data_IF_570375044647
#
_entry.id   IF_570375044647
#
_cell.length_a   1.000
_cell.length_b   1.000
_cell.length_c   1.000
_cell.angle_alpha   90.00
_cell.angle_beta   90.00
_cell.angle_gamma   90.00
#
_symmetry.space_group_name_H-M   'P 1'
#
loop_
_entity.id
_entity.type
_entity.pdbx_description
1 polymer ?
#
# COMPACT_ATOMS: atom_id res chain seq x y z
N UNK A 1 31.80 -5.70 6.70
CA UNK A 1 31.08 -4.29 7.12
C UNK A 1 30.15 -4.67 5.70
N UNK A 2 28.64 -5.45 6.41
CA UNK A 2 27.38 -5.27 5.51
C UNK A 2 26.96 -3.99 5.26
N UNK A 3 26.82 -3.61 3.83
CA UNK A 3 26.25 -2.71 3.31
C UNK A 3 24.72 -2.91 3.36
N UNK A 4 24.03 -2.28 4.45
CA UNK A 4 22.56 -2.57 3.79
C UNK A 4 22.63 -1.63 2.53
N UNK A 5 22.06 -2.58 1.45
CA UNK A 5 21.78 -2.14 0.07
C UNK A 5 20.54 -1.73 0.39
N UNK A 6 20.11 -0.32 0.31
CA UNK A 6 18.88 0.40 0.37
C UNK A 6 17.54 -0.32 -0.07
N UNK A 7 16.47 0.21 1.04
CA UNK A 7 15.12 -0.42 0.59
C UNK A 7 14.54 0.96 0.32
N UNK A 8 14.45 1.66 -1.38
CA UNK A 8 13.49 2.04 -2.01
C UNK A 8 12.36 1.59 -2.13
N UNK A 9 11.15 2.32 -2.68
CA UNK A 9 10.92 1.93 -4.06
C UNK A 9 11.34 2.36 -5.05
N UNK A 10 11.32 1.39 -5.97
CA UNK A 10 12.40 1.00 -7.25
C UNK A 10 11.78 1.65 -8.32
N UNK A 11 10.49 2.10 -8.41
CA UNK A 11 9.89 3.44 -8.83
C UNK A 11 8.55 3.53 -8.64
N UNK A 12 7.97 4.93 -8.79
CA UNK A 12 6.82 5.33 -9.23
C UNK A 12 6.26 5.29 -10.25
N UNK A 13 5.04 4.91 -10.52
CA UNK A 13 4.15 4.68 -12.23
C UNK A 13 3.23 6.33 -11.93
N UNK A 14 2.94 6.73 -13.73
CA UNK A 14 1.77 7.47 -13.83
C UNK A 14 0.68 7.48 -12.94
N UNK A 15 -0.15 8.33 -12.36
CA UNK A 15 -1.29 7.78 -11.78
C UNK A 15 -2.34 7.97 -13.23
N UNK A 16 -3.00 6.86 -13.46
CA UNK A 16 -4.00 7.14 -14.91
C UNK A 16 -5.62 5.91 -14.10
N UNK A 17 -5.99 7.40 -14.34
CA UNK A 17 -8.12 7.24 -14.04
C UNK A 17 -8.53 5.79 -14.88
N UNK A 18 -8.78 4.99 -14.22
CA UNK A 18 -9.81 3.61 -14.58
C UNK A 18 -10.61 4.16 -15.15
N UNK A 19 -11.11 3.75 -16.51
CA UNK A 19 -12.45 3.46 -16.90
C UNK A 19 -13.37 2.34 -16.59
N UNK A 20 -14.06 2.12 -15.79
CA UNK A 20 -14.17 0.70 -15.67
C UNK A 20 -15.68 0.65 -16.41
N UNK A 21 -16.66 1.22 -16.99
CA UNK A 21 -17.19 1.51 -18.05
C UNK A 21 -16.94 0.51 -19.32
N UNK A 22 -15.52 0.64 -19.63
CA UNK A 22 -14.85 1.00 -20.68
C UNK A 22 -13.98 -0.74 -20.72
N UNK A 23 -13.14 -0.65 -19.46
CA UNK A 23 -12.88 -1.26 -18.97
C UNK A 23 -13.10 -2.25 -17.77
N UNK A 24 -13.78 -2.80 -17.18
CA UNK A 24 -14.59 -3.85 -16.12
C UNK A 24 -13.54 -4.42 -15.32
N UNK A 25 -13.03 -5.36 -16.16
CA UNK A 25 -11.98 -5.53 -15.48
C UNK A 25 -10.06 -5.42 -15.11
N UNK A 26 -9.71 -5.71 -14.58
CA UNK A 26 -8.45 -5.52 -14.08
C UNK A 26 -7.07 -7.24 -14.07
N UNK A 27 -6.42 -7.08 -15.01
CA UNK A 27 -5.98 -8.62 -15.18
C UNK A 27 -4.40 -8.41 -14.79
N UNK A 28 -3.99 -9.36 -13.59
CA UNK A 28 -2.82 -9.10 -13.47
C UNK A 28 -1.58 -9.91 -14.25
N UNK A 29 -0.79 -9.30 -14.82
CA UNK A 29 0.26 -9.53 -16.12
C UNK A 29 1.24 -9.59 -15.20
N UNK A 30 2.15 -10.83 -14.84
CA UNK A 30 3.42 -10.80 -13.97
C UNK A 30 3.70 -9.38 -13.04
N UNK A 31 2.49 -9.37 -12.84
CA UNK A 31 2.62 -8.26 -11.69
C UNK A 31 2.49 -6.83 -12.54
N UNK A 32 1.95 -6.88 -13.12
CA UNK A 32 1.93 -5.24 -13.96
C UNK A 32 0.23 -5.46 -14.27
N UNK A 33 -0.71 -3.98 -13.41
CA UNK A 33 -2.43 -4.46 -13.85
C UNK A 33 -2.75 -4.08 -14.99
N UNK A 34 -3.26 -4.80 -15.85
CA UNK A 34 -3.96 -4.14 -17.25
C UNK A 34 -5.17 -4.57 -17.24
N UNK A 35 -6.14 -2.99 -17.76
CA UNK A 35 -7.29 -2.89 -17.94
C UNK A 35 -7.95 -3.79 -19.05
N UNK A 36 -9.33 -4.57 -18.53
CA UNK A 36 -9.55 -5.28 -19.70
C UNK A 36 -10.91 -5.35 -19.97
N UNK A 37 -11.33 -5.53 -21.40
CA UNK A 37 -12.77 -4.88 -21.28
C UNK A 37 -13.93 -6.61 -21.32
N UNK A 38 -13.36 -7.69 -21.20
CA UNK A 38 -12.86 -9.32 -20.51
C UNK A 38 -12.59 -9.93 -19.46
N UNK A 39 -13.06 -10.74 -19.34
CA UNK A 39 -12.20 -11.89 -18.32
C UNK A 39 -11.37 -11.82 -18.78
N UNK A 40 -10.38 -12.03 -18.27
CA UNK A 40 -8.89 -12.63 -18.67
C UNK A 40 -8.23 -13.39 -17.60
N UNK A 41 -7.56 -14.69 -18.12
CA UNK A 41 -7.26 -15.34 -16.66
C UNK A 41 -8.08 -16.41 -16.03
N UNK A 42 -8.04 -16.22 -14.44
CA UNK A 42 -8.67 -16.41 -13.22
C UNK A 42 -9.83 -15.51 -12.95
N UNK A 43 -11.13 -15.45 -12.80
CA UNK A 43 -11.78 -14.53 -12.28
C UNK A 43 -11.87 -14.70 -10.85
N UNK A 44 -11.67 -14.10 -9.69
CA UNK A 44 -11.28 -13.77 -8.49
C UNK A 44 -12.44 -12.68 -7.60
N UNK A 45 -13.21 -12.99 -7.01
CA UNK A 45 -14.37 -11.57 -6.14
C UNK A 45 -12.99 -10.84 -5.36
N UNK A 46 -13.78 -9.70 -5.38
CA UNK A 46 -13.09 -8.97 -4.35
C UNK A 46 -13.21 -9.27 -3.10
N UNK A 47 -12.40 -9.12 -2.25
CA UNK A 47 -12.16 -9.48 -1.17
C UNK A 47 -12.77 -8.77 -0.21
N UNK A 48 -13.83 -9.36 0.52
CA UNK A 48 -15.21 -8.68 2.06
C UNK A 48 -14.00 -8.26 2.96
N UNK A 49 -14.20 -6.98 3.25
CA UNK A 49 -13.99 -7.10 5.08
C UNK A 49 -14.03 -8.16 5.94
N UNK A 50 -12.70 -8.48 6.67
CA UNK A 50 -12.97 -9.09 7.79
C UNK A 50 -12.07 -8.94 9.25
N UNK A 51 -12.81 -8.21 9.97
CA UNK A 51 -11.91 -7.70 11.26
C UNK A 51 -11.03 -8.81 11.51
N UNK A 52 -12.02 -9.93 11.91
CA UNK A 52 -11.37 -10.99 12.17
C UNK A 52 -9.96 -11.70 11.81
N UNK A 53 -9.43 -10.89 10.80
CA UNK A 53 -8.23 -11.83 10.35
C UNK A 53 -6.94 -10.02 10.79
N UNK A 54 -7.59 -9.31 10.99
CA UNK A 54 -6.90 -8.05 11.83
C UNK A 54 -5.87 -8.69 12.26
N UNK A 55 -4.51 -8.15 12.23
CA UNK A 55 -3.05 -8.74 12.19
C UNK A 55 -2.24 -7.87 13.06
N UNK A 56 -0.98 -8.15 13.65
CA UNK A 56 -0.37 -6.80 14.22
C UNK A 56 -0.40 -6.63 16.01
N UNK A 57 0.38 -5.79 16.51
CA UNK A 57 -0.42 -5.24 18.08
C UNK A 57 -0.80 -3.84 17.82
N UNK A 58 -2.19 -4.57 17.99
CA UNK A 58 -3.16 -3.42 19.06
C UNK A 58 -2.74 -2.71 19.72
N UNK A 59 -2.71 -1.31 19.80
CA UNK A 59 -2.90 -0.03 20.53
C UNK A 59 -4.19 0.13 20.50
N UNK A 60 -4.04 0.75 21.72
CA UNK A 60 -5.66 1.82 22.47
C UNK A 60 -5.60 3.02 22.92
N UNK A 61 -6.29 4.00 22.75
CA UNK A 61 -6.06 5.39 23.78
C UNK A 61 -5.52 6.35 22.58
N UNK A 62 -4.64 5.71 21.23
CA UNK A 62 -3.89 6.73 20.55
C UNK A 62 -4.74 8.21 20.72
N UNK A 63 -3.63 8.86 21.25
CA UNK A 63 -4.29 10.84 20.97
C UNK A 63 -3.11 11.09 19.67
N UNK A 64 -4.14 12.01 18.79
CA UNK A 64 -2.76 12.76 18.13
C UNK A 64 -3.25 14.25 18.14
N UNK A 65 -1.88 15.23 17.81
CA UNK A 65 -2.12 16.59 17.49
C UNK A 65 -1.65 16.82 16.52
N UNK A 66 -1.54 18.00 15.81
CA UNK A 66 -1.20 18.28 14.02
C UNK A 66 0.26 19.06 14.64
N UNK A 67 0.80 18.98 13.81
CA UNK A 67 2.44 19.58 13.84
C UNK A 67 2.48 20.25 12.02
N UNK A 68 2.85 21.45 11.97
CA UNK A 68 3.54 21.76 10.62
C UNK A 68 5.03 21.34 10.39
N UNK A 69 4.93 20.76 9.29
CA UNK A 69 6.49 20.24 8.88
C UNK A 69 6.60 21.57 8.06
N UNK A 70 7.78 22.08 8.07
CA UNK A 70 8.10 22.89 6.89
C UNK A 70 9.08 22.27 6.23
N UNK A 71 8.83 22.84 4.50
CA UNK A 71 10.00 22.42 3.93
C UNK A 71 9.96 23.30 2.77
N UNK A 72 11.39 23.38 1.54
CA UNK A 72 11.66 24.04 0.97
C UNK A 72 10.54 24.90 -0.23
N UNK A 73 9.42 23.80 -0.47
CA UNK A 73 8.22 23.73 -1.32
C UNK A 73 6.83 24.88 -0.37
N UNK A 74 7.30 25.23 0.71
CA UNK A 74 6.00 25.81 1.68
C UNK A 74 5.77 24.47 2.97
N UNK A 75 5.12 24.95 3.89
CA UNK A 75 5.02 24.55 4.94
C UNK A 75 3.52 23.45 4.71
N UNK A 76 3.81 22.35 4.92
CA UNK A 76 1.91 21.34 5.68
C UNK A 76 2.13 20.77 6.53
N UNK A 77 0.72 20.51 6.73
CA UNK A 77 0.41 19.48 8.28
C UNK A 77 0.18 18.01 8.51
N UNK A 78 0.82 17.77 9.30
CA UNK A 78 0.59 16.32 9.75
C UNK A 78 0.07 16.10 11.14
N UNK A 79 -0.73 14.79 11.25
CA UNK A 79 -0.76 14.43 12.22
C UNK A 79 0.63 13.28 13.36
N UNK A 80 0.58 14.11 14.56
CA UNK A 80 1.45 13.09 14.66
C UNK A 80 0.97 12.27 16.03
N UNK A 81 0.94 10.77 15.97
CA UNK A 81 0.01 9.89 16.79
C UNK A 81 1.00 10.29 18.45
N UNK A 82 0.39 9.29 19.54
CA UNK A 82 0.97 9.60 20.45
C UNK A 82 0.03 7.92 20.90
N UNK A 83 1.18 7.14 20.82
CA UNK A 83 0.29 5.60 21.21
C UNK A 83 0.15 5.63 22.82
N UNK A 84 1.12 5.87 23.33
CA UNK A 84 1.02 6.34 24.55
C UNK A 84 1.40 4.63 25.54
N UNK A 85 2.32 3.72 24.87
CA UNK A 85 3.71 3.19 24.88
C UNK A 85 5.03 3.37 25.10
N UNK A 86 5.47 2.64 25.99
CA UNK A 86 6.86 2.92 26.22
C UNK A 86 7.61 2.49 24.65
N UNK A 87 6.97 1.55 23.57
CA UNK A 87 7.80 1.11 22.32
C UNK A 87 6.88 0.74 21.79
N UNK A 88 6.38 0.76 20.45
CA UNK A 88 5.48 0.28 19.47
C UNK A 88 6.63 -0.69 18.68
N UNK A 89 6.08 -1.99 18.98
CA UNK A 89 7.09 -2.72 17.90
C UNK A 89 6.20 -2.87 16.21
N UNK A 90 7.18 -3.29 15.52
CA UNK A 90 6.78 -3.58 13.82
C UNK A 90 7.31 -4.63 13.71
N UNK A 91 6.20 -5.78 13.22
CA UNK A 91 6.66 -7.12 12.94
C UNK A 91 6.17 -7.02 11.34
N UNK A 92 7.28 -7.63 10.18
CA UNK A 92 7.26 -8.06 9.30
C UNK A 92 5.99 -9.12 8.71
N UNK A 93 5.23 -8.70 7.69
CA UNK A 93 4.31 -9.75 7.53
C UNK A 93 4.10 -10.23 6.23
N UNK A 94 4.27 -11.32 5.46
CA UNK A 94 3.84 -12.02 4.65
C UNK A 94 2.80 -11.55 3.72
N UNK A 95 2.63 -10.91 2.98
CA UNK A 95 1.93 -10.74 1.83
C UNK A 95 1.05 -12.46 1.75
N UNK A 96 0.07 -12.55 1.62
CA UNK A 96 -1.30 -13.75 1.36
C UNK A 96 -2.27 -12.87 1.26
N UNK A 97 -3.11 -14.19 0.48
CA UNK A 97 -4.75 -12.92 -0.08
C UNK A 97 -5.30 -12.67 1.62
N UNK A 98 -5.20 -13.62 2.82
CA UNK A 98 -5.61 -13.67 4.09
C UNK A 98 -5.42 -12.11 4.75
N UNK A 99 -4.04 -11.96 4.40
CA UNK A 99 -3.15 -11.01 5.37
C UNK A 99 -3.45 -9.52 4.67
N UNK A 100 -3.91 -9.66 3.05
CA UNK A 100 -4.27 -8.57 2.36
C UNK A 100 -5.50 -8.01 3.06
N UNK A 101 -6.51 -9.50 3.30
CA UNK A 101 -8.02 -8.82 3.39
C UNK A 101 -7.74 -8.06 4.94
N UNK A 102 -6.97 -8.50 5.76
CA UNK A 102 -6.62 -8.23 7.32
C UNK A 102 -6.68 -6.85 7.45
N UNK A 103 -6.26 -6.23 5.94
CA UNK A 103 -5.79 -4.52 5.91
C UNK A 103 -7.20 -4.03 4.91
N UNK A 104 -8.22 -4.45 4.33
CA UNK A 104 -9.10 -4.14 3.63
C UNK A 104 -9.13 -4.01 2.19
N UNK A 105 -7.72 -5.48 1.87
CA UNK A 105 -6.96 -5.19 0.38
C UNK A 105 -7.65 -6.62 -0.41
N UNK A 106 -7.54 -6.44 -1.72
CA UNK A 106 -7.76 -7.98 -2.01
C UNK A 106 -6.14 -7.79 -3.00
N UNK A 107 -5.81 -8.96 -2.73
CA UNK A 107 -4.51 -9.60 -3.43
C UNK A 107 -4.53 -10.02 -4.80
N UNK A 108 -4.37 -10.05 -5.74
CA UNK A 108 -4.13 -10.50 -7.55
C UNK A 108 -3.26 -11.05 -7.51
N UNK A 109 -3.51 -12.50 -7.62
CA UNK A 109 -2.01 -13.30 -7.84
C UNK A 109 -1.74 -12.85 -9.57
N UNK A 110 -0.64 -13.50 -10.09
CA UNK A 110 -0.43 -13.36 -11.36
C UNK A 110 -1.39 -14.70 -12.07
N UNK A 111 -2.12 -13.81 -13.34
CA UNK A 111 -2.84 -14.61 -13.93
C UNK A 111 -4.18 -14.53 -13.41
N UNK A 112 -4.75 -13.71 -12.44
CA UNK A 112 -6.07 -13.62 -12.36
C UNK A 112 -6.24 -12.11 -12.51
N UNK A 113 -7.51 -12.13 -12.59
CA UNK A 113 -8.14 -10.91 -12.84
C UNK A 113 -9.85 -10.51 -11.69
N UNK A 114 -9.64 -9.37 -11.58
CA UNK A 114 -11.29 -8.79 -10.55
C UNK A 114 -12.10 -8.10 -11.59
N UNK A 115 -13.22 -8.10 -11.36
CA UNK A 115 -14.29 -6.82 -11.63
C UNK A 115 -14.12 -5.78 -10.75
N UNK A 116 -14.15 -4.07 -11.55
CA UNK A 116 -14.62 -3.56 -10.77
C UNK A 116 -16.26 -3.24 -10.47
N UNK A 117 -16.63 -3.06 -8.97
CA UNK A 117 -17.93 -2.77 -9.02
C UNK A 117 -18.09 -0.95 -8.49
N UNK A 118 -16.48 -0.18 -8.37
CA UNK A 118 -16.79 1.01 -8.02
C UNK A 118 -16.29 2.11 -9.34
N UNK A 119 -16.72 3.61 -9.56
CA UNK A 119 -16.34 4.15 -10.43
C UNK A 119 -14.75 5.52 -9.70
N UNK A 120 -14.84 6.15 -10.85
CA UNK A 120 -13.79 7.30 -10.20
C UNK A 120 -12.55 6.45 -9.80
N UNK A 121 -12.04 5.28 -9.96
CA UNK A 121 -10.72 4.63 -9.67
C UNK A 121 -9.57 5.02 -10.56
N UNK A 122 -8.37 4.90 -9.22
CA UNK A 122 -7.35 5.02 -10.18
C UNK A 122 -6.07 4.11 -10.06
N UNK A 123 -5.58 3.95 -11.16
CA UNK A 123 -4.72 2.73 -11.64
C UNK A 123 -2.77 3.83 -10.79
N UNK A 124 -2.38 3.72 -9.45
CA UNK A 124 -1.38 3.74 -9.30
C UNK A 124 -0.64 1.91 -9.49
N UNK A 125 0.67 2.64 -10.61
CA UNK A 125 1.59 1.23 -10.67
C UNK A 125 2.78 1.73 -9.79
N UNK A 126 3.25 0.86 -8.84
CA UNK A 126 4.42 1.15 -7.87
C UNK A 126 5.78 -0.12 -7.75
N UNK A 127 7.07 -0.26 -7.88
CA UNK A 127 7.88 -0.95 -8.03
C UNK A 127 8.32 -0.91 -6.67
N UNK A 128 8.05 -2.26 -5.87
CA UNK A 128 8.73 -2.26 -4.53
C UNK A 128 9.76 -2.85 -4.91
N UNK A 129 10.92 -2.40 -3.78
CA UNK A 129 12.50 -3.94 -3.26
C UNK A 129 11.72 -4.40 -2.94
N UNK A 130 12.76 -5.78 -2.27
CA UNK A 130 12.63 -6.89 -1.50
C UNK A 130 11.91 -6.78 -0.19
N UNK A 131 11.58 -5.05 0.35
CA UNK A 131 11.53 -4.86 1.54
C UNK A 131 10.25 -3.67 1.23
N UNK A 132 9.17 -3.21 1.34
CA UNK A 132 8.28 -2.45 1.29
C UNK A 132 8.51 -1.37 2.13
N UNK A 133 9.62 -0.76 2.04
CA UNK A 133 9.05 0.47 3.23
C UNK A 133 9.09 2.22 2.06
N UNK A 134 8.29 2.78 2.81
CA UNK A 134 7.55 4.00 2.07
C UNK A 134 8.87 5.44 2.36
N UNK A 135 9.55 5.32 1.45
CA UNK A 135 10.02 6.92 1.22
C UNK A 135 9.18 7.98 1.66
N UNK A 136 8.91 8.66 2.61
CA UNK A 136 8.20 9.89 3.21
C UNK A 136 8.86 10.99 2.18
N UNK A 137 8.27 11.42 1.20
CA UNK A 137 7.89 12.29 0.30
C UNK A 137 8.31 13.82 1.06
N UNK A 138 7.90 13.79 2.47
CA UNK A 138 7.90 14.52 3.61
C UNK A 138 9.02 15.30 4.11
N UNK A 139 9.96 14.19 3.97
CA UNK A 139 11.92 14.42 4.87
C UNK A 139 12.38 15.31 3.74
N UNK A 140 12.12 15.66 2.69
CA UNK A 140 13.19 16.52 1.91
C UNK A 140 14.33 15.81 1.03
N UNK A 141 15.07 16.59 0.45
CA UNK A 141 15.90 15.29 -0.06
C UNK A 141 17.22 14.69 0.59
N UNK A 142 17.42 15.74 2.01
CA UNK A 142 18.93 15.14 2.49
C UNK A 142 18.33 13.54 3.19
N UNK A 143 17.08 13.38 3.70
CA UNK A 143 16.83 12.09 4.18
C UNK A 143 16.11 11.16 3.20
N UNK A 144 16.16 11.01 2.20
CA UNK A 144 15.22 10.50 1.08
C UNK A 144 15.40 8.53 1.14
N UNK A 145 16.89 8.63 2.01
CA UNK A 145 17.66 7.00 2.51
C UNK A 145 17.28 6.64 3.54
N UNK A 146 16.20 7.33 4.29
CA UNK A 146 16.39 7.09 6.00
C UNK A 146 14.59 6.50 5.95
N UNK A 147 14.97 5.20 6.47
CA UNK A 147 13.47 4.16 7.17
C UNK A 147 12.92 4.95 7.56
N UNK A 148 11.72 5.80 7.70
CA UNK A 148 11.24 6.55 8.97
C UNK A 148 10.78 5.53 9.80
N UNK A 149 10.99 5.90 10.98
CA UNK A 149 10.69 5.35 12.74
C UNK A 149 9.63 5.80 12.90
N UNK A 150 9.20 6.71 11.94
CA UNK A 150 7.32 7.02 12.80
C UNK A 150 6.82 6.59 10.81
N UNK A 151 5.90 5.61 11.59
CA UNK A 151 5.36 4.81 10.49
C UNK A 151 4.45 5.59 9.03
N UNK A 152 4.89 6.31 8.55
CA UNK A 152 4.06 6.43 7.19
C UNK A 152 3.78 4.93 6.35
N UNK A 153 2.61 4.49 7.54
CA UNK A 153 2.00 3.32 6.51
C UNK A 153 1.10 4.36 5.37
N UNK A 154 1.86 3.78 4.30
CA UNK A 154 0.74 3.71 3.29
C UNK A 154 -0.50 3.40 3.42
N UNK A 155 -0.85 2.56 4.31
CA UNK A 155 -2.27 2.42 5.13
C UNK A 155 -2.84 3.48 6.03
N UNK A 156 -2.72 4.63 5.19
CA UNK A 156 -3.33 5.43 5.73
C UNK A 156 -4.74 5.79 5.90
N UNK A 157 -5.44 5.96 6.84
CA UNK A 157 -6.91 5.42 6.80
C UNK A 157 -7.64 5.61 5.74
N UNK A 158 -7.88 5.43 4.70
CA UNK A 158 -8.33 5.31 3.20
C UNK A 158 -9.62 4.43 3.10
N UNK A 159 -10.68 5.42 3.64
CA UNK A 159 -11.66 4.25 3.33
C UNK A 159 -12.89 4.03 2.08
N UNK A 160 -11.34 3.48 1.20
CA UNK A 160 -12.05 3.37 -0.07
C UNK A 160 -11.17 1.52 -0.18
N UNK A 161 -11.46 0.52 -1.02
CA UNK A 161 -10.73 -0.36 -1.61
C UNK A 161 -9.87 -0.27 -1.92
N UNK A 162 -8.27 -1.20 -1.57
CA UNK A 162 -7.28 -1.44 -2.25
C UNK A 162 -7.11 -2.57 -2.91
N UNK A 163 -7.01 -2.83 -4.77
CA UNK A 163 -5.70 -3.94 -5.12
C UNK A 163 -4.39 -3.71 -5.43
N UNK A 164 -3.65 -5.13 -4.57
CA UNK A 164 -2.31 -5.05 -4.95
C UNK A 164 -2.06 -6.47 -6.04
N UNK A 165 -0.72 -5.94 -7.01
CA UNK A 165 -0.52 -6.49 -8.18
C UNK A 165 1.05 -7.17 -7.92
N UNK A 166 1.27 -8.62 -7.16
CA UNK A 166 2.52 -9.17 -7.18
C UNK A 166 2.91 -9.97 -8.23
N UNK A 167 4.22 -9.30 -8.45
CA UNK A 167 5.21 -10.65 -9.57
C UNK A 167 4.98 -12.02 -9.23
N UNK A 168 5.45 -12.65 -8.25
CA UNK A 168 4.95 -13.50 -7.66
C UNK A 168 4.17 -13.57 -6.48
N UNK A 169 3.22 -14.75 -6.23
CA UNK A 169 2.27 -15.27 -5.51
C UNK A 169 2.38 -14.99 -3.83
N UNK A 170 3.36 -13.92 -3.80
CA UNK A 170 3.83 -13.42 -2.22
C UNK A 170 4.63 -12.38 -2.40
N UNK A 171 4.25 -10.93 -1.27
CA UNK A 171 4.99 -10.08 -1.42
C UNK A 171 5.29 -9.95 0.46
N UNK A 172 6.54 -9.76 0.89
CA UNK A 172 6.61 -9.40 2.04
C UNK A 172 6.66 -7.67 2.10
N UNK A 173 5.66 -7.54 3.63
CA UNK A 173 5.56 -6.46 4.10
C UNK A 173 6.56 -5.86 5.65
#
# INVERSE_FOLDING_TARGET
MQVFNSVPFIGDGVETALDPRRFPYLFNDHGLAQPSAQVRGNLIPLSPENPALSLGTRYTGISWSDREVPTSAGPYWIKTFDFHASEVHYAPIRATKETAQAFGMTLLGNGECLRFEYDQLILGQYTYGKWAGHQSPYLGPAHQRELLTYNPTDLEYHNFPHAFFPATGACRW
#
